data_IF_886498629880
#
_entry.id   IF_886498629880
#
_cell.length_a   1.000
_cell.length_b   1.000
_cell.length_c   1.000
_cell.angle_alpha   90.00
_cell.angle_beta   90.00
_cell.angle_gamma   90.00
#
_symmetry.space_group_name_H-M   'P 1'
#
loop_
_entity.id
_entity.type
_entity.pdbx_description
1 polymer ?
#
# COMPACT_ATOMS: atom_id res chain seq x y z
N UNK A 1 25.54 31.66 -34.01
CA UNK A 1 24.82 30.20 -34.10
C UNK A 1 25.30 29.31 -33.13
N UNK A 2 24.86 29.76 -31.70
CA UNK A 2 24.89 28.99 -30.12
C UNK A 2 24.08 27.94 -30.21
N UNK A 3 23.96 27.02 -29.94
CA UNK A 3 23.33 25.22 -29.58
C UNK A 3 23.77 25.72 -28.03
N UNK A 4 22.60 25.64 -26.78
CA UNK A 4 22.79 26.20 -25.68
C UNK A 4 22.51 24.44 -25.07
N UNK A 5 23.87 23.93 -24.46
CA UNK A 5 23.63 22.81 -23.72
C UNK A 5 22.66 23.12 -22.52
N UNK A 6 21.49 22.85 -22.03
CA UNK A 6 21.30 22.79 -21.03
C UNK A 6 21.68 21.71 -20.34
N UNK A 7 22.14 21.61 -19.52
CA UNK A 7 22.97 20.99 -18.25
C UNK A 7 21.50 20.79 -17.03
N UNK A 8 20.87 19.88 -17.43
CA UNK A 8 19.86 19.56 -16.02
C UNK A 8 20.50 19.11 -15.17
N UNK A 9 21.30 19.89 -13.60
CA UNK A 9 21.50 18.93 -12.81
C UNK A 9 21.06 17.94 -12.27
N UNK A 10 21.61 16.82 -12.32
CA UNK A 10 20.81 15.67 -11.00
C UNK A 10 21.79 16.07 -9.92
N UNK A 11 20.87 16.48 -8.88
CA UNK A 11 21.03 16.65 -7.63
C UNK A 11 21.11 14.82 -6.72
N UNK A 12 21.75 14.34 -7.18
CA UNK A 12 21.84 13.10 -6.57
C UNK A 12 22.14 13.32 -4.79
N UNK A 13 20.80 13.20 -4.06
CA UNK A 13 21.28 12.61 -2.65
C UNK A 13 21.20 11.39 -2.45
N UNK A 14 22.15 11.06 -2.57
CA UNK A 14 22.64 9.39 -2.33
C UNK A 14 22.93 9.50 -1.04
N UNK A 15 22.11 9.15 -0.05
CA UNK A 15 22.04 8.06 1.16
C UNK A 15 22.50 7.08 0.68
N UNK A 16 23.78 7.05 0.52
CA UNK A 16 24.57 5.63 0.37
C UNK A 16 23.52 4.70 1.42
N UNK A 17 23.31 3.19 0.70
CA UNK A 17 22.94 2.30 1.68
C UNK A 17 23.36 1.51 2.57
N UNK A 18 24.78 1.92 2.50
CA UNK A 18 25.79 1.40 3.49
C UNK A 18 25.52 2.27 5.33
N UNK A 19 24.49 2.70 5.58
CA UNK A 19 24.41 3.41 7.15
C UNK A 19 22.84 2.57 7.24
N UNK A 20 22.68 2.22 6.32
CA UNK A 20 20.91 1.36 7.00
C UNK A 20 21.08 0.10 6.87
N UNK A 21 21.70 -0.59 5.38
CA UNK A 21 21.97 -1.97 5.51
C UNK A 21 23.30 -2.36 6.58
N UNK A 22 23.56 -1.91 7.43
CA UNK A 22 24.69 -1.81 8.40
C UNK A 22 23.87 -2.46 9.63
N UNK A 23 22.67 -1.70 9.87
CA UNK A 23 21.54 -1.63 10.65
C UNK A 23 20.59 -3.19 10.46
N UNK A 24 20.67 -3.44 8.79
CA UNK A 24 19.35 -4.58 9.27
C UNK A 24 19.92 -5.50 8.22
N UNK A 25 20.54 -6.39 8.99
CA UNK A 25 20.80 -7.88 8.28
C UNK A 25 19.87 -8.45 8.16
N UNK A 26 19.38 -8.29 6.96
CA UNK A 26 18.23 -9.82 5.74
C UNK A 26 17.62 -8.89 4.54
N UNK A 27 18.33 -9.46 3.42
CA UNK A 27 16.97 -9.65 2.22
C UNK A 27 16.66 -8.39 1.41
N UNK A 28 17.68 -8.11 0.84
CA UNK A 28 17.09 -7.21 -0.54
C UNK A 28 15.87 -7.71 -0.62
N UNK A 29 14.84 -7.14 -0.98
CA UNK A 29 13.25 -7.43 -1.35
C UNK A 29 13.71 -6.03 -2.49
N UNK A 30 14.21 -7.02 -4.21
CA UNK A 30 14.12 -6.14 -5.46
C UNK A 30 12.97 -5.18 -5.24
N UNK A 31 12.69 -3.66 -5.69
CA UNK A 31 11.68 -3.43 -5.74
C UNK A 31 11.22 -3.02 -7.40
N UNK A 32 10.29 -2.89 -7.48
CA UNK A 32 9.52 -2.22 -8.62
C UNK A 32 9.46 -0.91 -8.55
N UNK A 33 9.62 0.05 -9.32
CA UNK A 33 8.86 1.42 -9.12
C UNK A 33 7.83 1.25 -10.50
N UNK A 34 6.51 1.91 -10.39
CA UNK A 34 5.86 2.42 -11.63
C UNK A 34 6.03 3.55 -11.71
N UNK A 35 6.50 3.98 -12.97
CA UNK A 35 6.53 4.96 -13.80
C UNK A 35 4.90 5.66 -13.88
N UNK A 36 4.47 6.51 -13.63
CA UNK A 36 2.96 6.66 -13.08
C UNK A 36 1.79 6.01 -14.27
N UNK A 37 0.79 5.94 -13.88
CA UNK A 37 -0.05 6.38 -14.02
C UNK A 37 -0.36 7.44 -14.99
N UNK A 38 -0.14 6.79 -16.03
CA UNK A 38 -0.43 8.09 -17.42
C UNK A 38 -1.68 8.77 -17.09
N UNK A 39 -2.02 9.87 -17.55
CA UNK A 39 -3.05 10.39 -17.41
C UNK A 39 -4.31 9.85 -17.70
N UNK A 40 -3.93 8.72 -18.84
CA UNK A 40 -5.35 7.57 -18.90
C UNK A 40 -5.56 6.96 -17.93
N UNK A 41 -4.84 6.12 -17.40
CA UNK A 41 -4.80 4.95 -16.11
C UNK A 41 -5.31 6.04 -15.29
N UNK A 42 -5.19 7.15 -14.33
CA UNK A 42 -5.75 7.97 -14.23
C UNK A 42 -7.37 8.51 -13.91
N UNK A 43 -7.47 8.60 -15.70
CA UNK A 43 -8.62 9.13 -15.86
C UNK A 43 -9.52 7.71 -15.76
N UNK A 44 -9.02 6.60 -16.33
CA UNK A 44 -9.75 5.13 -16.07
C UNK A 44 -10.13 4.88 -14.53
N UNK A 45 -9.71 5.33 -13.64
CA UNK A 45 -9.65 4.98 -12.24
C UNK A 45 -10.65 5.81 -11.68
N UNK A 46 -10.36 7.27 -12.07
CA UNK A 46 -11.30 8.16 -11.70
C UNK A 46 -12.83 8.16 -12.07
N UNK A 47 -12.92 8.08 -13.64
CA UNK A 47 -14.03 7.26 -14.35
C UNK A 47 -14.85 6.30 -13.17
N UNK A 48 -13.73 4.71 -13.26
CA UNK A 48 -14.90 4.23 -12.24
C UNK A 48 -14.88 4.55 -10.64
N UNK A 49 -14.47 5.00 -10.48
CA UNK A 49 -14.56 5.06 -8.95
C UNK A 49 -15.63 6.42 -8.70
N UNK A 50 -16.18 7.45 -9.73
CA UNK A 50 -16.63 8.68 -9.44
C UNK A 50 -18.20 7.63 -9.98
N UNK A 51 -18.34 6.32 -10.30
CA UNK A 51 -19.71 5.92 -10.71
C UNK A 51 -20.19 4.86 -9.47
N UNK A 52 -18.87 4.47 -8.89
CA UNK A 52 -19.14 3.21 -7.75
C UNK A 52 -19.11 3.35 -6.82
N UNK A 53 -17.83 4.69 -6.70
CA UNK A 53 -17.43 5.07 -4.93
C UNK A 53 -18.74 4.90 -3.91
N UNK A 54 -19.97 5.86 -4.32
CA UNK A 54 -20.63 5.75 -3.49
C UNK A 54 -21.56 4.53 -3.13
N UNK A 55 -22.16 3.69 -3.81
CA UNK A 55 -22.29 2.25 -4.17
C UNK A 55 -21.12 1.40 -3.00
N UNK A 56 -19.93 1.44 -3.24
CA UNK A 56 -19.15 0.83 -2.17
C UNK A 56 -19.10 1.26 -0.60
N UNK A 57 -19.93 2.30 -0.52
CA UNK A 57 -20.18 2.42 1.21
C UNK A 57 -20.80 1.72 1.90
N UNK A 58 -21.81 1.07 1.00
CA UNK A 58 -22.79 0.80 1.80
C UNK A 58 -22.60 -0.70 1.82
N UNK A 59 -21.98 -1.56 1.80
CA UNK A 59 -21.73 -3.05 1.82
C UNK A 59 -21.18 -2.52 3.46
N UNK A 60 -21.35 -4.07 3.50
CA UNK A 60 -20.58 -4.46 4.94
C UNK A 60 -19.20 -5.17 4.82
N UNK A 61 -18.27 -4.98 3.71
CA UNK A 61 -17.09 -5.87 3.11
C UNK A 61 -16.36 -4.43 3.25
N UNK A 62 -14.70 -5.15 3.48
CA UNK A 62 -13.52 -3.70 3.73
C UNK A 62 -13.80 -3.49 2.23
N UNK A 63 -13.31 -1.93 2.58
CA UNK A 63 -13.38 -0.81 1.06
C UNK A 63 -12.38 -0.99 -0.13
N UNK A 64 -11.33 -1.47 0.58
CA UNK A 64 -9.76 -2.16 -0.13
C UNK A 64 -10.10 -2.99 -0.90
N UNK A 65 -10.45 -4.17 -0.34
CA UNK A 65 -11.45 -5.32 -1.50
C UNK A 65 -12.15 -5.09 -2.02
N UNK A 66 -13.24 -4.32 -2.13
CA UNK A 66 -14.41 -4.08 -2.56
C UNK A 66 -13.68 -2.90 -4.11
N UNK A 67 -12.44 -2.53 -3.88
CA UNK A 67 -11.82 -1.67 -4.78
C UNK A 67 -11.39 -2.20 -5.60
N UNK A 68 -10.65 -3.37 -5.06
CA UNK A 68 -9.89 -4.46 -5.53
C UNK A 68 -10.51 -4.83 -6.74
N UNK A 69 -11.85 -5.77 -6.23
CA UNK A 69 -12.68 -6.23 -7.15
C UNK A 69 -13.21 -5.54 -8.47
N UNK A 70 -13.72 -4.39 -8.14
CA UNK A 70 -14.28 -2.84 -8.94
C UNK A 70 -12.88 -2.55 -9.87
N UNK A 71 -12.15 -3.13 -9.61
CA UNK A 71 -10.93 -2.54 -11.19
C UNK A 71 -10.66 -3.13 -11.52
N UNK A 72 -10.68 -4.82 -11.00
CA UNK A 72 -10.11 -5.99 -11.75
C UNK A 72 -11.52 -6.07 -12.75
N UNK A 73 -12.44 -6.22 -12.39
CA UNK A 73 -13.92 -6.26 -13.13
C UNK A 73 -14.17 -4.97 -14.14
N UNK A 74 -13.69 -3.94 -13.84
CA UNK A 74 -13.26 -2.84 -14.86
C UNK A 74 -12.90 -2.92 -16.31
N UNK A 75 -11.23 -3.60 -15.55
CA UNK A 75 -10.71 -4.53 -16.60
C UNK A 75 -11.18 -5.35 -17.77
N UNK A 76 -11.61 -5.83 -17.06
CA UNK A 76 -12.63 -7.45 -17.98
C UNK A 76 -14.00 -6.29 -18.98
N UNK A 77 -14.65 -5.60 -18.39
CA UNK A 77 -15.78 -4.23 -18.68
C UNK A 77 -14.97 -3.72 -19.96
N UNK A 78 -13.88 -3.06 -19.55
CA UNK A 78 -13.28 -2.75 -20.85
C UNK A 78 -12.70 -3.70 -21.81
N UNK A 79 -12.73 -4.78 -21.63
CA UNK A 79 -12.58 -6.01 -22.77
C UNK A 79 -11.38 -6.37 -22.80
N UNK A 80 -10.40 -6.38 -21.91
CA UNK A 80 -9.54 -7.08 -21.51
C UNK A 80 -9.62 -8.82 -21.34
N UNK A 81 -8.54 -9.45 -21.76
CA UNK A 81 -8.70 -10.78 -21.59
C UNK A 81 -7.44 -11.44 -21.49
N UNK A 82 -7.29 -11.94 -20.77
CA UNK A 82 -5.48 -13.00 -20.82
C UNK A 82 -5.46 -13.35 -22.30
N UNK A 83 -4.29 -13.58 -22.87
CA UNK A 83 -4.08 -14.17 -23.70
C UNK A 83 -2.69 -14.90 -23.95
N UNK A 84 -2.87 -16.64 -23.66
CA UNK A 84 -1.33 -17.05 -23.78
C UNK A 84 -0.24 -16.77 -24.36
N UNK A 85 -0.59 -16.45 -25.73
CA UNK A 85 0.55 -16.30 -27.21
C UNK A 85 0.84 -15.06 -27.09
N UNK A 86 0.38 -14.04 -26.38
CA UNK A 86 1.12 -12.56 -26.08
C UNK A 86 1.70 -12.38 -25.35
N UNK A 87 3.10 -11.88 -25.78
CA UNK A 87 4.49 -11.31 -26.11
C UNK A 87 4.66 -11.50 -24.28
N UNK A 88 5.44 -12.25 -24.03
CA UNK A 88 5.77 -11.91 -22.74
C UNK A 88 7.17 -11.41 -22.88
N UNK A 89 7.06 -10.16 -21.77
CA UNK A 89 7.77 -9.56 -21.31
C UNK A 89 8.79 -9.99 -20.39
N UNK A 90 10.01 -10.14 -20.68
CA UNK A 90 11.10 -10.92 -19.66
C UNK A 90 11.22 -10.29 -18.51
N UNK A 91 10.09 -9.18 -18.12
CA UNK A 91 10.37 -8.14 -16.99
C UNK A 91 10.95 -8.99 -15.75
N UNK A 92 10.14 -10.35 -15.20
CA UNK A 92 11.02 -10.78 -14.44
C UNK A 92 12.31 -11.18 -14.50
N UNK A 93 12.90 -11.51 -15.54
CA UNK A 93 14.15 -11.71 -16.01
C UNK A 93 15.09 -10.46 -15.67
N UNK A 94 14.83 -9.03 -16.45
CA UNK A 94 15.42 -8.41 -16.36
C UNK A 94 15.40 -7.55 -14.57
N UNK A 95 14.60 -7.77 -13.82
CA UNK A 95 14.27 -7.42 -12.68
C UNK A 95 15.40 -8.08 -11.67
N UNK A 96 15.94 -9.50 -11.99
CA UNK A 96 16.85 -10.47 -11.55
C UNK A 96 18.24 -9.35 -11.08
N UNK A 97 18.45 -8.61 -12.18
CA UNK A 97 19.80 -8.24 -12.44
C UNK A 97 19.31 -6.42 -12.11
N UNK A 98 18.71 -5.77 -11.78
CA UNK A 98 18.54 -4.71 -11.60
C UNK A 98 17.84 -4.26 -10.05
N UNK A 99 18.68 -3.50 -9.26
CA UNK A 99 18.14 -3.66 -7.58
C UNK A 99 16.94 -2.57 -7.89
N UNK A 100 16.47 -2.00 -8.52
CA UNK A 100 15.21 -0.96 -9.37
C UNK A 100 14.86 -0.79 -10.94
N UNK A 101 13.74 -1.34 -11.04
CA UNK A 101 13.44 -1.06 -12.28
C UNK A 101 12.41 -0.43 -12.41
N UNK A 102 12.11 0.37 -13.63
CA UNK A 102 11.34 1.73 -13.77
C UNK A 102 10.07 0.98 -14.51
N UNK A 103 9.06 0.51 -14.26
CA UNK A 103 7.94 0.23 -15.26
C UNK A 103 7.05 0.84 -15.64
N UNK A 104 6.96 0.95 -16.91
CA UNK A 104 5.64 1.32 -17.45
C UNK A 104 4.15 0.57 -18.03
N UNK A 105 3.00 0.42 -17.43
CA UNK A 105 1.77 -0.21 -17.92
C UNK A 105 1.44 -0.14 -19.71
N UNK A 106 1.89 -1.49 -20.14
CA UNK A 106 1.84 -1.27 -21.52
C UNK A 106 0.20 -0.64 -21.49
N UNK A 107 0.68 0.75 -22.28
CA UNK A 107 -0.67 1.22 -22.97
C UNK A 107 -1.62 0.39 -24.21
N UNK A 108 -0.97 -0.49 -24.65
CA UNK A 108 -0.92 -1.26 -25.99
C UNK A 108 -2.17 -2.51 -25.42
N UNK A 109 -2.03 -3.30 -24.66
CA UNK A 109 -3.04 -3.70 -24.14
C UNK A 109 -4.71 -3.55 -23.65
N UNK A 110 -4.55 -1.77 -23.94
CA UNK A 110 -5.93 -1.35 -23.82
C UNK A 110 -6.42 -1.13 -25.14
N UNK A 111 -5.68 -1.26 -26.25
CA UNK A 111 -5.33 -0.99 -27.81
C UNK A 111 -6.18 -2.42 -28.44
N UNK A 112 -5.27 -3.21 -27.83
CA UNK A 112 -5.64 -4.63 -28.55
C UNK A 112 -6.52 -5.18 -27.64
N UNK A 113 -7.05 -4.90 -26.37
CA UNK A 113 -7.92 -5.86 -25.69
C UNK A 113 -7.38 -6.63 -25.22
N UNK A 114 -6.25 -7.33 -25.04
CA UNK A 114 -5.45 -8.16 -24.96
C UNK A 114 -4.13 -8.12 -24.46
N UNK A 115 -3.65 -9.22 -23.17
CA UNK A 115 -2.31 -9.16 -22.59
C UNK A 115 -1.86 -10.49 -22.00
N UNK A 116 -0.14 -10.35 -22.19
CA UNK A 116 0.12 -11.83 -21.45
C UNK A 116 0.26 -11.42 -19.72
N UNK A 117 0.15 -12.78 -19.23
CA UNK A 117 -0.17 -12.56 -17.10
C UNK A 117 0.71 -11.55 -16.81
N UNK A 118 2.23 -11.29 -17.11
CA UNK A 118 2.98 -9.82 -16.56
C UNK A 118 2.28 -8.66 -16.92
N UNK A 119 1.64 -8.52 -18.03
CA UNK A 119 1.70 -7.01 -18.18
C UNK A 119 -0.07 -7.10 -17.44
N UNK A 120 -0.72 -8.03 -17.51
CA UNK A 120 -2.27 -7.66 -16.77
C UNK A 120 -1.38 -7.11 -15.26
N UNK A 121 -0.68 -7.91 -14.65
CA UNK A 121 -0.42 -8.35 -13.02
C UNK A 121 0.25 -6.23 -13.21
N UNK A 122 1.44 -6.56 -13.75
CA UNK A 122 1.68 -4.53 -13.62
C UNK A 122 0.55 -3.80 -13.98
N UNK A 123 -0.30 -4.31 -14.74
CA UNK A 123 -1.31 -2.79 -14.93
C UNK A 123 -2.68 -2.70 -14.29
N UNK A 124 -3.08 -3.98 -13.29
CA UNK A 124 -4.03 -4.28 -12.32
C UNK A 124 -3.03 -3.84 -10.87
N UNK A 125 -1.95 -4.04 -10.87
CA UNK A 125 -1.23 -3.60 -9.57
C UNK A 125 -1.25 -1.46 -9.87
N UNK A 126 -1.01 -1.26 -11.06
CA UNK A 126 -1.00 0.15 -11.23
C UNK A 126 -2.21 0.79 -10.50
N UNK A 127 -3.29 0.48 -11.28
CA UNK A 127 -4.73 0.50 -10.86
C UNK A 127 -4.96 0.48 -9.11
N UNK A 128 -4.64 -0.50 -8.41
CA UNK A 128 -4.65 -0.48 -7.13
C UNK A 128 -3.17 0.53 -7.01
N UNK A 129 -2.53 0.73 -7.27
CA UNK A 129 -1.58 1.71 -6.35
C UNK A 129 -2.37 3.18 -6.50
N UNK A 130 -3.06 3.40 -8.10
CA UNK A 130 -3.64 4.94 -7.93
C UNK A 130 -4.65 4.98 -6.83
N UNK A 131 -5.82 3.96 -6.73
CA UNK A 131 -6.45 3.85 -5.23
C UNK A 131 -5.42 3.89 -3.95
N UNK A 132 -4.36 3.99 -3.56
CA UNK A 132 -3.56 3.85 -2.61
C UNK A 132 -3.64 2.61 -2.36
N UNK A 133 -3.61 1.57 -2.63
CA UNK A 133 -3.80 0.30 -1.91
C UNK A 133 -2.56 -0.38 -2.10
N UNK A 134 -1.35 -0.54 -1.55
CA UNK A 134 -0.14 -0.91 -1.60
C UNK A 134 -0.33 -2.71 -2.16
N UNK A 135 0.78 -2.68 -2.85
CA UNK A 135 0.48 -3.77 -3.91
C UNK A 135 2.21 -4.81 -4.36
N UNK A 136 2.00 -6.18 -4.75
CA UNK A 136 3.52 -6.71 -4.77
C UNK A 136 3.09 -7.65 -5.15
N UNK A 137 4.04 -8.19 -6.00
CA UNK A 137 3.83 -9.30 -7.14
C UNK A 137 4.85 -10.18 -6.91
N UNK A 138 4.12 -11.58 -6.84
CA UNK A 138 4.49 -12.98 -6.79
C UNK A 138 5.17 -13.80 -7.86
N UNK A 139 6.29 -14.31 -7.77
CA UNK A 139 6.94 -14.71 -9.23
C UNK A 139 6.62 -16.23 -9.08
N UNK A 140 5.15 -16.85 -8.73
CA UNK A 140 4.45 -17.88 -8.57
C UNK A 140 5.28 -18.44 -10.04
N UNK A 141 5.77 -20.01 -10.48
CA UNK A 141 6.27 -20.49 -11.11
C UNK A 141 5.55 -20.66 -12.95
N UNK A 142 4.27 -20.32 -12.51
CA UNK A 142 3.56 -20.53 -14.13
C UNK A 142 2.87 -19.03 -14.55
N UNK A 143 2.33 -18.18 -13.31
CA UNK A 143 1.66 -17.10 -13.93
C UNK A 143 1.76 -16.27 -12.57
N UNK A 144 2.06 -14.88 -12.73
CA UNK A 144 2.46 -13.60 -12.15
C UNK A 144 0.87 -13.54 -10.86
N UNK A 145 1.27 -13.43 -9.57
CA UNK A 145 0.32 -13.10 -9.10
C UNK A 145 0.36 -11.58 -8.42
N UNK A 146 -0.59 -10.99 -8.27
CA UNK A 146 -0.50 -10.22 -7.60
C UNK A 146 -1.38 -9.87 -6.12
N UNK A 147 -0.53 -9.36 -4.93
CA UNK A 147 -0.84 -9.17 -3.70
C UNK A 147 -1.15 -7.69 -3.66
N UNK A 148 -1.96 -7.32 -2.73
CA UNK A 148 -2.48 -6.22 -2.28
C UNK A 148 -2.91 -6.22 -1.01
N UNK A 149 -2.37 -4.78 -0.16
CA UNK A 149 -2.74 -4.50 1.40
C UNK A 149 -4.36 -4.74 1.27
N UNK A 150 -4.98 -5.49 1.81
CA UNK A 150 -6.10 -5.33 2.46
C UNK A 150 -6.68 -3.94 3.45
N UNK A 151 -5.64 -3.40 3.88
CA UNK A 151 -5.64 -2.88 6.03
C UNK A 151 -6.27 -2.92 6.76
N UNK A 152 -6.26 -4.86 6.92
CA UNK A 152 -6.87 -5.07 7.91
C UNK A 152 -5.22 -5.66 8.62
N UNK A 153 -6.06 -5.44 10.02
CA UNK A 153 -4.49 -5.40 11.18
C UNK A 153 -4.25 -6.84 11.25
N UNK A 154 -3.14 -7.66 11.43
CA UNK A 154 -3.16 -9.05 11.66
C UNK A 154 -3.91 -9.55 12.65
N UNK A 155 -4.01 -9.03 13.47
CA UNK A 155 -5.08 -9.50 14.84
C UNK A 155 -6.10 -10.17 14.83
N UNK A 156 -6.87 -9.82 13.44
CA UNK A 156 -7.61 -10.12 12.80
C UNK A 156 -7.32 -11.85 11.82
N UNK A 157 -6.19 -11.86 11.78
CA UNK A 157 -5.96 -13.58 11.11
C UNK A 157 -6.63 -14.13 11.45
N UNK A 158 -6.86 -14.48 12.89
CA UNK A 158 -7.60 -15.31 13.52
C UNK A 158 -9.14 -15.29 12.68
N UNK A 159 -10.01 -14.95 12.78
CA UNK A 159 -10.91 -15.01 11.83
C UNK A 159 -11.18 -15.44 10.64
N UNK A 160 -9.65 -15.67 9.93
CA UNK A 160 -9.26 -16.23 8.90
C UNK A 160 -8.77 -17.68 8.70
N UNK A 161 -8.77 -18.46 10.12
CA UNK A 161 -8.09 -19.69 10.25
C UNK A 161 -8.30 -20.66 10.07
N UNK A 162 -9.66 -20.82 9.28
CA UNK A 162 -9.99 -22.18 8.88
C UNK A 162 -9.82 -22.22 7.34
N UNK A 163 -8.59 -21.93 6.76
CA UNK A 163 -8.74 -22.40 5.57
C UNK A 163 -9.63 -22.07 4.36
N UNK A 164 -10.04 -20.95 4.60
CA UNK A 164 -11.34 -20.13 3.56
C UNK A 164 -10.86 -19.62 2.94
N UNK A 165 -9.71 -18.89 3.18
CA UNK A 165 -9.37 -17.53 2.52
C UNK A 165 -8.04 -17.33 2.58
N UNK A 166 -6.87 -17.55 1.05
CA UNK A 166 -5.64 -17.46 1.30
C UNK A 166 -5.23 -16.02 1.44
N UNK A 167 -4.38 -15.65 2.65
CA UNK A 167 -3.53 -14.27 2.82
C UNK A 167 -2.40 -14.44 3.27
N UNK A 168 -1.42 -13.44 3.30
CA UNK A 168 -0.13 -13.84 3.78
C UNK A 168 -0.01 -12.27 5.08
N UNK A 169 0.98 -12.19 5.71
CA UNK A 169 1.02 -11.08 6.79
C UNK A 169 2.43 -10.29 6.30
N UNK A 170 2.05 -8.89 6.14
CA UNK A 170 2.98 -7.93 5.57
C UNK A 170 2.87 -6.50 6.30
N UNK A 171 4.06 -6.35 6.86
CA UNK A 171 3.91 -5.06 7.64
C UNK A 171 2.44 -4.69 8.70
N UNK A 172 2.34 -5.84 9.13
CA UNK A 172 1.13 -5.74 10.18
C UNK A 172 -0.35 -6.23 9.96
N UNK A 173 -0.24 -6.19 8.68
CA UNK A 173 -1.40 -6.28 7.56
C UNK A 173 -1.79 -7.38 6.85
N UNK A 174 -3.00 -7.74 6.43
CA UNK A 174 -3.06 -8.92 5.97
C UNK A 174 -3.23 -8.40 4.55
N UNK A 175 -2.62 -9.08 3.64
CA UNK A 175 -2.97 -9.01 2.44
C UNK A 175 -3.17 -10.36 1.44
N UNK A 176 -3.96 -9.61 0.26
CA UNK A 176 -4.60 -10.83 -0.37
C UNK A 176 -4.29 -11.15 -1.80
N UNK A 177 -4.23 -12.09 -2.17
CA UNK A 177 -3.90 -12.50 -3.24
C UNK A 177 -4.99 -12.59 -4.72
N UNK A 178 -4.64 -12.28 -5.64
CA UNK A 178 -5.18 -12.34 -6.84
C UNK A 178 -4.74 -12.97 -8.25
N UNK A 179 -4.94 -13.74 -9.12
CA UNK A 179 -4.35 -14.25 -10.08
C UNK A 179 -5.31 -13.51 -11.26
N UNK A 180 -4.25 -13.00 -12.19
CA UNK A 180 -4.43 -11.57 -12.84
C UNK A 180 -4.70 -12.46 -14.42
N UNK A 181 -4.59 -13.83 -14.35
CA UNK A 181 -4.84 -14.78 -15.79
C UNK A 181 -6.80 -15.19 -15.43
N UNK A 182 -7.43 -14.52 -14.68
CA UNK A 182 -8.83 -14.33 -14.62
C UNK A 182 -9.63 -13.09 -15.51
N UNK A 183 -8.75 -12.11 -15.61
CA UNK A 183 -9.19 -10.94 -16.25
C UNK A 183 -10.16 -11.46 -17.58
N UNK A 184 -10.88 -10.50 -17.37
CA UNK A 184 -12.48 -10.98 -18.03
C UNK A 184 -13.80 -11.85 -18.05
N UNK A 185 -13.09 -12.24 -16.10
CA UNK A 185 -14.06 -12.87 -15.01
C UNK A 185 -14.43 -11.95 -14.33
N UNK A 186 -15.07 -12.23 -13.28
CA UNK A 186 -15.60 -11.68 -11.85
C UNK A 186 -14.54 -12.19 -11.36
N UNK A 187 -13.98 -10.85 -10.29
CA UNK A 187 -12.64 -11.16 -9.66
C UNK A 187 -13.06 -12.20 -8.49
N UNK A 188 -13.96 -12.36 -7.90
CA UNK A 188 -13.81 -13.65 -6.81
C UNK A 188 -13.54 -15.13 -7.50
N UNK A 189 -13.32 -15.02 -8.77
CA UNK A 189 -13.10 -16.38 -9.50
C UNK A 189 -11.47 -16.19 -9.48
N UNK A 190 -11.01 -15.11 -9.78
CA UNK A 190 -10.07 -14.90 -10.66
C UNK A 190 -8.42 -14.50 -8.81
N UNK A 191 -9.68 -14.72 -7.66
CA UNK A 191 -9.28 -14.70 -6.07
C UNK A 191 -9.25 -16.64 -5.86
N UNK A 192 -10.61 -16.91 -5.99
CA UNK A 192 -9.89 -18.19 -5.40
C UNK A 192 -8.97 -18.99 -6.15
N UNK A 193 -8.61 -18.53 -6.80
CA UNK A 193 -7.77 -19.44 -8.11
C UNK A 193 -5.93 -19.26 -7.34
N UNK A 194 -6.16 -18.50 -6.25
CA UNK A 194 -4.55 -18.14 -5.14
C UNK A 194 -4.63 -19.32 -3.89
N UNK A 195 -6.09 -19.60 -3.66
CA UNK A 195 -6.36 -20.21 -2.64
C UNK A 195 -5.50 -21.76 -2.50
N UNK A 196 -4.49 -22.40 -1.38
CA UNK A 196 -3.86 -22.76 -1.33
C UNK A 196 -2.34 -22.76 -1.34
N UNK A 197 -2.11 -21.44 -2.26
CA UNK A 197 -0.74 -21.06 -2.76
C UNK A 197 0.06 -20.67 -1.78
N UNK A 198 -0.24 -19.82 -1.04
CA UNK A 198 -0.10 -18.49 0.02
C UNK A 198 -0.27 -18.86 1.72
N UNK A 199 -1.23 -19.58 1.44
CA UNK A 199 -1.55 -19.53 3.13
C UNK A 199 -0.24 -19.19 4.26
N UNK A 200 -1.21 -18.52 4.92
CA UNK A 200 -0.27 -17.71 6.14
C UNK A 200 1.50 -17.82 6.17
N UNK A 201 2.01 -17.55 5.63
CA UNK A 201 3.65 -17.21 4.96
C UNK A 201 3.50 -15.75 5.71
N UNK A 202 5.00 -15.20 6.00
CA UNK A 202 5.28 -13.74 6.42
C UNK A 202 5.67 -13.75 5.05
N UNK A 203 4.99 -12.15 4.54
CA UNK A 203 5.19 -12.19 3.22
C UNK A 203 7.22 -12.06 2.93
N UNK A 204 7.85 -11.46 3.79
CA UNK A 204 9.08 -11.47 4.22
C UNK A 204 9.75 -12.97 3.51
N UNK A 205 9.03 -14.26 3.63
CA UNK A 205 9.55 -15.39 3.50
C UNK A 205 9.12 -16.25 2.22
N UNK A 206 8.58 -15.13 1.44
CA UNK A 206 7.46 -15.29 0.21
C UNK A 206 8.61 -14.00 -0.98
N UNK A 207 9.12 -14.49 -2.13
CA UNK A 207 10.20 -13.57 -2.93
C UNK A 207 8.82 -12.61 -3.67
N UNK A 208 8.60 -11.73 -3.27
CA UNK A 208 7.79 -10.59 -3.30
C UNK A 208 8.50 -9.49 -3.98
N UNK A 209 7.84 -8.54 -4.86
CA UNK A 209 8.65 -7.53 -5.07
C UNK A 209 7.10 -6.19 -5.12
N UNK A 210 8.01 -5.42 -3.81
CA UNK A 210 7.12 -4.27 -3.75
C UNK A 210 7.13 -3.05 -5.36
N UNK A 211 5.70 -2.72 -5.35
CA UNK A 211 5.29 -1.94 -6.40
C UNK A 211 5.14 -0.72 -5.70
N UNK A 212 5.09 0.47 -6.34
CA UNK A 212 5.12 1.72 -5.94
C UNK A 212 4.56 2.61 -7.08
N UNK A 213 3.55 3.74 -6.99
CA UNK A 213 3.48 4.67 -7.87
C UNK A 213 4.49 5.75 -7.91
N UNK A 214 4.91 6.44 -8.95
CA UNK A 214 5.60 7.52 -8.60
C UNK A 214 5.12 8.36 -9.81
N UNK A 215 4.87 9.45 -9.49
CA UNK A 215 3.93 10.56 -10.10
C UNK A 215 4.84 11.59 -11.44
N UNK A 216 4.71 11.63 -12.44
CA UNK A 216 5.23 11.99 -12.99
C UNK A 216 4.23 12.93 -14.40
N UNK A 217 3.90 14.18 -14.44
CA UNK A 217 2.50 14.60 -14.67
C UNK A 217 2.57 14.80 -16.50
N UNK A 218 3.33 14.35 -17.25
CA UNK A 218 3.42 14.39 -18.54
C UNK A 218 3.03 13.25 -19.72
N UNK A 219 2.65 12.20 -19.40
CA UNK A 219 2.14 11.68 -20.49
C UNK A 219 0.50 12.05 -20.70
N UNK A 220 0.06 11.95 -21.74
CA UNK A 220 -1.43 11.83 -22.34
C UNK A 220 -1.38 11.63 -23.33
N UNK A 221 -1.92 10.19 -23.86
CA UNK A 221 -2.51 9.71 -24.85
C UNK A 221 -4.58 9.47 -24.56
N UNK A 222 -5.19 9.41 -25.32
CA UNK A 222 -6.47 9.38 -25.31
C UNK A 222 -6.89 7.49 -25.31
N UNK A 223 -7.84 7.72 -24.28
CA UNK A 223 -8.58 6.27 -24.73
C UNK A 223 -9.54 6.46 -25.42
N UNK A 224 -9.55 5.25 -26.74
CA UNK A 224 -10.20 4.97 -27.51
C UNK A 224 -11.56 4.25 -27.29
N UNK A 225 -11.37 3.71 -26.26
CA UNK A 225 -13.28 3.17 -25.80
C UNK A 225 -13.53 3.05 -24.77
N UNK A 226 -14.89 3.54 -24.87
CA UNK A 226 -15.62 3.54 -23.91
C UNK A 226 -16.25 2.58 -22.84
N UNK A 227 -16.17 2.73 -21.86
CA UNK A 227 -16.17 2.01 -21.05
C UNK A 227 -18.22 1.38 -21.05
N UNK A 228 -18.32 0.06 -20.79
CA UNK A 228 -19.48 -0.21 -20.97
C UNK A 228 -19.71 -0.29 -19.64
N UNK A 229 -20.76 0.50 -19.05
CA UNK A 229 -20.78 0.66 -17.65
C UNK A 229 -21.88 -0.56 -17.47
N UNK A 230 -22.55 -0.58 -17.86
CA UNK A 230 -23.53 -2.29 -18.05
C UNK A 230 -22.68 -3.88 -17.44
N UNK A 231 -21.64 -3.76 -18.67
CA UNK A 231 -20.69 -5.29 -17.79
C UNK A 231 -20.66 -5.11 -16.75
N UNK A 232 -19.61 -3.44 -16.70
CA UNK A 232 -18.96 -3.49 -14.95
C UNK A 232 -20.11 -3.80 -14.04
N UNK A 233 -21.35 -3.00 -14.00
CA UNK A 233 -22.26 -3.56 -13.20
C UNK A 233 -22.67 -4.93 -13.03
N UNK A 234 -22.26 -5.69 -13.94
CA UNK A 234 -22.96 -7.09 -13.81
C UNK A 234 -21.64 -8.20 -13.20
N UNK A 235 -20.46 -7.39 -13.78
CA UNK A 235 -19.64 -8.38 -13.05
C UNK A 235 -19.54 -8.23 -11.75
N UNK A 236 -19.61 -7.13 -11.35
CA UNK A 236 -19.65 -6.25 -9.71
C UNK A 236 -21.00 -7.45 -8.86
N UNK A 237 -22.13 -6.93 -10.23
CA UNK A 237 -23.14 -7.75 -9.35
C UNK A 237 -22.72 -9.59 -9.13
N UNK A 238 -21.95 -10.03 -9.82
CA UNK A 238 -21.96 -11.42 -9.32
C UNK A 238 -20.88 -11.64 -7.76
N UNK A 239 -19.72 -10.68 -8.16
CA UNK A 239 -18.82 -10.29 -6.83
C UNK A 239 -20.13 -10.23 -6.03
N UNK A 240 -20.76 -9.04 -5.68
CA UNK A 240 -21.85 -8.96 -4.26
C UNK A 240 -22.65 -10.43 -4.34
N UNK A 241 -23.23 -10.95 -5.47
CA UNK A 241 -23.97 -12.58 -4.82
C UNK A 241 -22.89 -13.18 -4.04
N UNK A 242 -21.49 -13.25 -5.16
CA UNK A 242 -20.67 -14.48 -3.74
C UNK A 242 -20.25 -13.95 -2.68
N UNK A 243 -20.38 -12.40 -2.31
CA UNK A 243 -20.58 -12.15 -1.27
C UNK A 243 -21.17 -12.35 -0.36
N UNK A 244 -22.34 -12.24 -0.59
CA UNK A 244 -23.74 -12.32 0.29
C UNK A 244 -23.82 -13.71 0.56
N UNK A 245 -23.65 -15.01 -0.39
CA UNK A 245 -24.41 -15.83 -0.47
C UNK A 245 -23.01 -16.82 0.04
N UNK A 246 -21.44 -16.53 0.07
CA UNK A 246 -20.96 -17.58 0.60
C UNK A 246 -20.29 -17.17 2.32
N UNK A 247 -20.23 -18.21 2.91
CA UNK A 247 -20.08 -18.33 4.00
C UNK A 247 -18.52 -18.02 4.65
N UNK A 248 -17.76 -17.93 3.57
CA UNK A 248 -16.00 -17.44 3.78
C UNK A 248 -16.23 -16.15 4.12
N UNK A 249 -17.87 -15.14 3.42
CA UNK A 249 -17.38 -13.72 3.30
C UNK A 249 -18.65 -13.30 4.71
N UNK A 250 -18.81 -14.11 5.39
CA UNK A 250 -19.63 -13.08 6.69
C UNK A 250 -17.87 -13.24 7.82
N UNK A 251 -16.94 -14.03 7.26
CA UNK A 251 -15.77 -13.49 8.17
C UNK A 251 -15.49 -11.95 7.84
N UNK A 252 -15.42 -12.12 6.15
CA UNK A 252 -15.06 -10.42 5.96
C UNK A 252 -15.97 -9.36 6.53
N UNK A 253 -17.14 -9.92 6.67
CA UNK A 253 -18.54 -8.66 6.96
C UNK A 253 -17.66 -9.06 8.88
N UNK A 254 -18.12 -9.68 9.58
CA UNK A 254 -17.27 -9.72 10.58
C UNK A 254 -15.88 -9.02 10.99
N UNK A 255 -14.87 -9.24 10.53
CA UNK A 255 -13.32 -8.47 10.14
C UNK A 255 -13.99 -6.93 10.27
N UNK A 256 -14.87 -6.65 9.26
CA UNK A 256 -15.35 -4.90 9.47
C UNK A 256 -16.16 -4.39 10.48
N UNK A 257 -17.06 -5.26 11.22
CA UNK A 257 -17.88 -4.86 12.07
C UNK A 257 -16.75 -5.28 13.24
N UNK A 258 -15.81 -6.06 13.51
CA UNK A 258 -15.46 -5.97 14.32
C UNK A 258 -13.92 -4.67 14.23
N UNK A 259 -13.72 -4.31 13.63
CA UNK A 259 -12.85 -3.15 13.23
C UNK A 259 -13.39 -1.87 13.60
N UNK A 260 -14.77 -1.55 12.85
CA UNK A 260 -15.34 -0.75 13.21
C UNK A 260 -15.59 -0.26 14.56
N UNK A 261 -15.47 -0.94 15.72
CA UNK A 261 -16.12 -1.51 17.10
C UNK A 261 -14.49 -0.91 17.58
N UNK A 262 -13.18 -1.74 17.16
CA UNK A 262 -11.85 -1.22 17.68
C UNK A 262 -11.77 0.19 17.25
N UNK A 263 -11.95 0.78 16.22
CA UNK A 263 -12.09 1.83 15.39
C UNK A 263 -12.52 3.16 16.45
N UNK A 264 -13.90 2.66 17.54
CA UNK A 264 -14.36 3.18 17.73
C UNK A 264 -13.52 3.27 19.32
N UNK A 265 -12.86 1.96 19.81
CA UNK A 265 -12.36 2.18 21.18
C UNK A 265 -10.79 2.50 20.80
N UNK A 266 -10.25 2.54 20.23
CA UNK A 266 -9.00 2.96 19.64
C UNK A 266 -9.23 4.89 19.26
N UNK A 267 -10.03 4.83 19.31
CA UNK A 267 -10.78 6.64 19.24
C UNK A 267 -10.34 7.40 20.73
N UNK A 268 -11.45 6.33 21.63
CA UNK A 268 -11.85 6.31 22.70
C UNK A 268 -10.15 6.93 23.32
N UNK A 269 -9.48 5.58 23.47
CA UNK A 269 -8.30 5.61 23.67
C UNK A 269 -6.98 7.26 23.62
N UNK A 270 -7.15 7.21 22.36
CA UNK A 270 -6.31 8.38 21.76
C UNK A 270 -7.10 9.63 22.48
N UNK A 271 -8.15 9.71 22.54
CA UNK A 271 -8.90 10.91 23.23
C UNK A 271 -8.12 11.06 24.86
N UNK A 272 -8.34 9.86 25.22
CA UNK A 272 -7.87 9.95 26.66
C UNK A 272 -6.39 10.20 27.18
N UNK A 273 -5.75 9.40 26.39
CA UNK A 273 -4.43 10.14 26.28
C UNK A 273 -3.88 11.34 26.56
N UNK A 274 -4.46 11.79 25.00
CA UNK A 274 -4.27 13.28 24.54
C UNK A 274 -4.58 13.85 26.01
N UNK A 275 -5.72 13.51 26.68
CA UNK A 275 -6.41 14.51 27.97
C UNK A 275 -5.36 14.46 29.10
N UNK A 276 -4.91 13.13 29.43
CA UNK A 276 -3.89 12.51 30.25
C UNK A 276 -2.54 13.62 29.91
N UNK A 277 -2.30 13.28 28.70
CA UNK A 277 -0.97 14.20 27.84
C UNK A 277 -0.65 15.54 28.46
N UNK A 278 -2.12 16.24 28.66
CA UNK A 278 -2.29 17.92 28.85
C UNK A 278 -2.58 18.18 29.85
N UNK A 279 -2.66 17.24 30.87
CA UNK A 279 -2.78 17.21 32.24
C UNK A 279 -1.58 16.67 32.87
N UNK A 280 -0.58 16.68 32.22
CA UNK A 280 1.09 16.11 32.73
C UNK A 280 1.36 14.92 33.17
N UNK A 281 -0.20 13.83 32.98
CA UNK A 281 -0.16 12.70 33.74
C UNK A 281 0.61 11.70 32.87
N UNK A 282 1.50 12.11 31.66
CA UNK A 282 2.20 11.36 31.17
C UNK A 282 2.29 9.58 31.03
N UNK A 283 2.34 8.89 32.35
CA UNK A 283 2.31 7.53 32.45
C UNK A 283 1.22 7.39 32.14
N UNK A 284 -0.23 7.69 32.29
CA UNK A 284 -1.38 7.02 32.32
C UNK A 284 -1.61 7.69 30.44
N UNK A 285 -1.22 8.99 30.15
CA UNK A 285 -1.21 9.05 29.21
C UNK A 285 -0.77 8.30 27.58
N UNK A 286 0.26 7.50 28.31
CA UNK A 286 1.68 6.45 27.40
C UNK A 286 0.94 5.04 27.85
N UNK A 287 0.14 4.81 28.34
CA UNK A 287 -0.61 3.63 28.88
C UNK A 287 -2.52 3.57 27.94
N UNK A 288 -2.55 4.40 27.90
CA UNK A 288 -3.74 4.94 26.92
C UNK A 288 -3.39 5.07 25.27
N UNK A 289 -2.23 5.30 25.01
CA UNK A 289 -2.36 5.20 23.27
C UNK A 289 -1.14 3.88 23.49
N UNK A 290 -0.77 3.32 24.41
CA UNK A 290 -0.74 1.93 23.94
C UNK A 290 -2.19 0.81 23.56
N UNK A 291 -3.22 1.12 24.78
CA UNK A 291 -4.27 0.42 24.40
C UNK A 291 -4.90 0.66 23.09
N UNK A 292 -4.82 2.52 22.89
CA UNK A 292 -5.56 2.95 21.41
C UNK A 292 -4.58 1.63 20.29
N UNK A 293 -2.99 1.77 20.44
CA UNK A 293 -2.22 0.93 19.38
C UNK A 293 -3.04 -0.84 19.10
N UNK A 294 -2.96 -0.94 21.08
CA UNK A 294 -4.16 -2.76 20.89
C UNK A 294 -5.24 -2.79 19.61
N UNK A 295 -6.07 -1.24 20.22
CA UNK A 295 -7.07 -1.33 18.85
C UNK A 295 -7.43 -0.58 17.50
N UNK A 296 -5.91 -0.67 17.45
CA UNK A 296 -5.56 -0.29 15.64
C UNK A 296 -5.73 0.81 15.04
N UNK A 297 -5.28 1.73 16.40
CA UNK A 297 -5.18 3.19 15.80
C UNK A 297 -3.59 2.69 14.90
N UNK A 298 -3.67 4.17 13.95
CA UNK A 298 -2.35 4.26 13.36
C UNK A 298 -1.27 4.75 14.19
N UNK A 299 -0.43 3.53 13.87
CA UNK A 299 1.17 3.16 14.74
C UNK A 299 1.93 4.61 14.60
N UNK A 300 1.86 5.05 13.62
CA UNK A 300 2.82 6.22 13.42
C UNK A 300 1.99 7.48 14.18
N UNK A 301 0.94 7.82 14.45
CA UNK A 301 -0.03 8.75 15.27
C UNK A 301 0.40 8.28 16.77
N UNK A 302 0.41 7.25 16.78
CA UNK A 302 0.20 6.85 18.66
C UNK A 302 2.05 7.06 18.72
N UNK A 303 2.87 6.60 18.22
CA UNK A 303 4.00 6.67 18.65
C UNK A 303 4.46 7.97 18.84
N UNK A 304 4.32 8.79 17.70
CA UNK A 304 4.23 10.29 17.77
C UNK A 304 3.80 11.13 18.94
N UNK A 305 2.81 11.03 19.40
CA UNK A 305 2.23 11.31 20.31
C UNK A 305 2.97 10.49 21.93
N UNK A 306 3.11 9.42 22.05
CA UNK A 306 3.80 8.56 23.36
C UNK A 306 5.53 9.76 23.03
N UNK A 307 5.74 9.86 21.90
CA UNK A 307 7.36 10.60 21.99
C UNK A 307 7.42 12.37 22.20
N UNK A 308 6.11 12.82 22.33
CA UNK A 308 5.42 14.04 23.14
C UNK A 308 5.48 13.87 24.63
N UNK A 309 4.92 12.62 24.78
CA UNK A 309 5.28 12.19 26.53
C UNK A 309 6.51 12.28 27.41
N UNK A 310 7.27 11.62 26.33
CA UNK A 310 8.36 11.20 26.76
C UNK A 310 9.38 12.50 26.61
N UNK A 311 9.41 13.37 25.84
CA UNK A 311 9.90 14.71 25.43
C UNK A 311 9.47 15.34 27.23
N UNK A 312 8.23 16.15 27.47
CA UNK A 312 7.73 16.19 28.33
C UNK A 312 8.17 15.88 30.12
N UNK A 313 8.50 14.63 29.78
CA UNK A 313 9.10 14.31 31.24
C UNK A 313 10.86 14.02 30.85
N UNK A 314 11.26 14.62 29.58
CA UNK A 314 12.93 14.57 29.51
C UNK A 314 13.44 13.63 29.72
N UNK A 315 12.89 12.31 29.13
CA UNK A 315 13.31 10.96 28.83
C UNK A 315 13.66 10.89 27.08
N UNK A 316 14.82 11.56 27.30
CA UNK A 316 15.21 11.59 25.57
C UNK A 316 15.55 10.13 25.11
N UNK A 317 15.88 9.05 25.54
CA UNK A 317 16.02 7.96 25.41
C UNK A 317 15.28 6.99 24.71
N UNK A 318 13.65 7.13 25.56
CA UNK A 318 12.58 6.64 24.81
C UNK A 318 12.30 7.33 23.55
N UNK A 319 12.21 8.60 23.72
CA UNK A 319 12.07 9.17 22.33
C UNK A 319 12.98 8.79 21.24
N UNK A 320 14.04 8.85 21.59
CA UNK A 320 15.11 8.07 20.61
C UNK A 320 14.67 6.51 19.89
N UNK A 321 14.01 6.25 20.83
CA UNK A 321 14.05 4.34 20.23
C UNK A 321 12.70 4.46 19.88
N UNK A 322 11.77 5.46 20.38
CA UNK A 322 10.43 5.73 19.27
C UNK A 322 10.52 6.36 18.14
N UNK A 323 11.12 7.28 17.86
CA UNK A 323 11.68 7.69 16.18
C UNK A 323 12.27 6.73 15.77
N UNK A 324 13.00 5.51 16.28
CA UNK A 324 14.01 4.66 15.86
C UNK A 324 12.29 3.68 14.86
N UNK A 325 11.46 3.06 15.66
CA UNK A 325 10.25 2.68 15.75
C UNK A 325 9.30 3.24 14.53
N UNK A 326 9.08 4.21 14.89
CA UNK A 326 8.55 5.00 13.33
C UNK A 326 9.37 5.20 12.32
N UNK A 327 10.55 4.80 11.87
CA UNK A 327 11.43 4.90 10.53
C UNK A 327 11.50 2.98 9.87
N UNK A 328 11.36 2.34 11.25
CA UNK A 328 11.76 1.24 11.65
C UNK A 328 10.26 0.47 10.68
N UNK A 329 8.92 1.30 10.99
CA UNK A 329 7.38 1.49 10.24
C UNK A 329 7.53 1.74 9.13
N UNK A 330 7.84 2.85 9.15
CA UNK A 330 7.84 3.83 7.65
C UNK A 330 9.01 4.36 7.63
N UNK A 331 9.79 4.08 6.48
CA UNK A 331 11.21 5.13 6.64
C UNK A 331 10.88 6.42 5.77
N UNK A 332 9.86 6.72 5.30
CA UNK A 332 9.60 7.83 4.79
C UNK A 332 9.02 9.18 5.69
N UNK A 333 8.44 8.09 6.89
CA UNK A 333 7.65 9.20 7.67
C UNK A 333 8.40 10.23 8.43
N UNK A 334 7.70 11.63 8.06
CA UNK A 334 8.85 12.98 8.57
C UNK A 334 8.73 12.97 10.02
N UNK A 335 7.41 12.04 10.92
CA UNK A 335 7.08 12.44 11.94
C UNK A 335 8.42 11.50 12.74
N UNK A 336 8.94 10.36 12.32
CA UNK A 336 10.45 9.48 13.28
C UNK A 336 11.32 10.45 13.27
N UNK A 337 11.80 11.13 11.96
CA UNK A 337 12.88 12.37 11.29
C UNK A 337 12.88 13.20 12.71
N UNK A 338 11.70 14.02 12.77
CA UNK A 338 11.15 15.31 13.67
C UNK A 338 11.53 14.61 15.22
N UNK A 339 10.87 13.21 15.81
CA UNK A 339 11.13 12.86 16.90
C UNK A 339 12.46 12.59 17.29
N UNK A 340 13.45 11.76 16.41
CA UNK A 340 14.81 11.55 16.40
C UNK A 340 15.69 13.06 16.54
N UNK A 341 15.36 14.44 15.95
CA UNK A 341 15.92 15.26 15.77
C UNK A 341 15.67 15.91 17.16
N UNK A 342 14.32 16.03 17.65
CA UNK A 342 13.85 16.82 18.94
C UNK A 342 15.00 15.97 19.74
N UNK A 343 14.91 14.50 19.61
CA UNK A 343 15.80 13.79 21.29
C UNK A 343 17.66 13.95 21.03
N UNK A 344 18.28 13.94 20.13
CA UNK A 344 19.03 14.29 19.90
C UNK A 344 19.27 15.51 20.11
N UNK A 345 18.60 16.80 19.53
CA UNK A 345 18.88 18.06 20.08
C UNK A 345 18.84 18.96 21.33
N UNK A 346 17.29 17.66 22.16
CA UNK A 346 17.53 17.92 23.50
C UNK A 346 18.60 17.50 24.31
N UNK A 347 19.20 16.07 24.26
CA UNK A 347 19.82 15.49 24.84
C UNK A 347 21.50 16.37 24.37
N UNK A 348 21.62 17.14 23.84
CA UNK A 348 22.82 17.74 23.42
C UNK A 348 23.67 17.74 22.08
N UNK A 349 23.14 16.59 21.56
CA UNK A 349 23.74 16.34 20.25
C UNK A 349 23.05 16.99 19.32
N UNK A 350 23.68 18.41 19.58
CA UNK A 350 22.98 19.65 18.43
C UNK A 350 23.15 19.42 16.94
N UNK A 351 24.68 19.15 15.79
CA UNK A 351 25.12 18.48 15.18
C UNK A 351 23.73 17.36 14.41
N UNK A 352 23.79 15.99 15.04
CA UNK A 352 22.95 15.50 15.01
C UNK A 352 21.05 15.49 14.86
N UNK A 353 20.89 16.39 15.69
CA UNK A 353 19.70 16.96 16.28
C UNK A 353 19.00 17.56 14.72
N UNK A 354 20.13 18.94 14.31
CA UNK A 354 20.10 19.63 12.98
C UNK A 354 19.85 18.67 11.80
N UNK A 355 20.40 17.45 11.94
CA UNK A 355 20.60 16.77 10.13
C UNK A 355 19.17 15.75 10.08
N UNK A 356 18.77 15.19 11.50
CA UNK A 356 17.72 14.74 11.51
C UNK A 356 15.95 15.77 11.29
N UNK A 357 16.04 17.00 11.78
CA UNK A 357 15.19 17.70 11.57
C UNK A 357 15.04 18.49 10.12
N UNK A 358 16.67 18.59 9.29
CA UNK A 358 16.46 19.26 8.28
C UNK A 358 16.03 18.03 7.52
N UNK A 359 15.82 16.87 7.39
CA UNK A 359 15.11 15.45 6.83
C UNK A 359 14.01 15.47 7.07
N UNK A 360 13.10 15.36 8.22
CA UNK A 360 11.93 15.75 8.41
C UNK A 360 11.63 17.03 7.32
N UNK A 361 12.13 17.75 7.57
CA UNK A 361 11.15 19.25 7.13
C UNK A 361 11.61 18.69 5.46
N UNK A 362 12.53 18.77 4.63
CA UNK A 362 12.60 17.96 3.29
C UNK A 362 11.54 17.38 2.69
N UNK A 363 11.08 16.39 4.14
CA UNK A 363 10.23 15.51 3.43
C UNK A 363 8.72 15.80 3.61
N UNK A 364 8.78 16.59 4.41
CA UNK A 364 7.20 17.53 5.02
C UNK A 364 7.01 18.04 3.62
N UNK A 365 7.91 19.09 3.03
CA UNK A 365 8.22 19.50 1.78
C UNK A 365 7.29 19.00 0.96
N UNK A 366 7.99 17.39 0.73
CA UNK A 366 7.53 16.89 -0.92
C UNK A 366 6.42 15.94 -0.43
N UNK A 367 6.01 15.91 0.40
CA UNK A 367 4.31 14.90 0.91
C UNK A 367 2.98 16.14 0.64
N UNK A 368 3.40 17.06 1.26
CA UNK A 368 2.75 18.49 0.37
C UNK A 368 2.81 18.77 -0.86
N UNK A 369 3.74 18.84 -1.81
CA UNK A 369 3.76 18.25 -3.08
C UNK A 369 2.97 17.32 -3.85
N UNK A 370 2.94 15.99 -3.34
CA UNK A 370 2.18 14.95 -3.29
C UNK A 370 0.41 15.04 -2.96
N UNK A 371 -0.02 16.47 -2.51
CA UNK A 371 -0.89 16.62 -1.91
C UNK A 371 -2.19 17.63 -2.81
N UNK A 372 -1.36 17.99 -3.47
CA UNK A 372 -1.70 19.17 -5.01
C UNK A 372 -1.85 18.60 -6.26
#
# INVERSE_FOLDING_TARGET
MMKSLFKISFCMFALTSTSLAQATNNDLTNTALLIPIDSNLQRFVEIVNDHYSGPLTKYDINQKILKAALMFDALGAYGLQYEPTAHKSDFFSKLAEEDTLYLIPPLEIFSESKGSAQELAITFAALLEANRIATALLNASEHPIVLFDTGIHKKYSEIFSDETVDYTIKNNHIWFAVEVTGVGGPFHEAWKKTFGKIQSRPMDLIPVMEVFDRRDDKLALMFKNKLEKRQISFLFQRDKDYFEDDDRIDKLKEVKRTMREDKSRSVRHLTDGIRYLKAGAHAAAVSEFKRAADYGADLGKVLFLMAKAFRDKRDYEKMKRTGLKLLQFNRRDPRGYKVLGLAYYYSGDLRIGQQFLSRAKFLEKNLLFAGK
#
